data_IF_626819073651
#
_entry.id   IF_626819073651
#
_cell.length_a   1.000
_cell.length_b   1.000
_cell.length_c   1.000
_cell.angle_alpha   90.00
_cell.angle_beta   90.00
_cell.angle_gamma   90.00
#
_symmetry.space_group_name_H-M   'P 1'
#
loop_
_entity.id
_entity.type
_entity.pdbx_description
1 polymer ?
#
# COMPACT_ATOMS: atom_id res chain seq x y z
N UNK A 1 -25.35 37.13 -2.85
CA UNK A 1 -25.59 35.55 -3.13
C UNK A 1 -23.75 35.01 -2.54
N UNK A 2 -23.87 34.52 -1.12
CA UNK A 2 -22.55 33.77 -0.71
C UNK A 2 -21.75 33.05 -1.27
N UNK A 3 -20.70 33.59 -1.75
CA UNK A 3 -19.58 31.47 -2.17
C UNK A 3 -19.69 30.46 -1.02
N UNK A 4 -20.37 29.73 -1.98
CA UNK A 4 -19.79 28.29 -1.33
C UNK A 4 -19.03 27.09 -2.15
N UNK A 5 -18.24 27.37 -1.15
CA UNK A 5 -16.69 26.31 -2.04
C UNK A 5 -17.35 24.87 -1.82
N UNK A 6 -17.06 24.32 -2.49
CA UNK A 6 -17.42 22.36 -2.79
C UNK A 6 -15.46 21.98 -3.81
N UNK A 7 -15.59 20.69 -2.73
CA UNK A 7 -13.99 20.51 -3.20
C UNK A 7 -14.22 19.97 -4.37
N UNK A 8 -13.50 19.79 -5.26
CA UNK A 8 -13.09 19.11 -6.75
C UNK A 8 -13.50 17.32 -6.39
N UNK A 9 -12.32 16.64 -5.26
CA UNK A 9 -12.72 15.47 -4.80
C UNK A 9 -12.71 15.11 -3.57
N UNK A 10 -13.56 15.44 -2.58
CA UNK A 10 -14.30 14.69 -1.58
C UNK A 10 -13.50 13.91 -1.07
N UNK A 11 -12.95 13.72 0.26
CA UNK A 11 -12.31 12.44 0.84
C UNK A 11 -13.19 11.62 0.99
N UNK A 12 -13.02 10.39 0.85
CA UNK A 12 -13.90 9.02 1.53
C UNK A 12 -13.06 8.71 2.39
N UNK A 13 -13.94 7.58 3.51
CA UNK A 13 -13.67 6.75 4.55
C UNK A 13 -12.60 5.94 3.86
N UNK A 14 -11.12 6.15 4.74
CA UNK A 14 -9.75 5.34 4.55
C UNK A 14 -9.87 4.32 5.68
N UNK A 15 -10.25 3.14 4.88
CA UNK A 15 -9.88 1.37 5.25
C UNK A 15 -9.05 0.81 4.75
N UNK A 16 -7.73 1.24 4.70
CA UNK A 16 -6.35 0.97 4.84
C UNK A 16 -6.13 0.67 6.16
N UNK A 17 -5.19 -0.85 6.01
CA UNK A 17 -4.46 -1.04 7.08
C UNK A 17 -3.46 -0.44 7.45
N UNK A 18 -2.96 -0.02 8.43
CA UNK A 18 -1.19 0.94 8.24
C UNK A 18 -0.70 0.13 9.81
N UNK A 19 0.95 0.06 9.35
CA UNK A 19 1.72 -0.61 9.99
C UNK A 19 2.23 0.48 10.72
N UNK A 20 2.87 0.88 11.71
CA UNK A 20 3.84 1.32 12.25
C UNK A 20 5.06 1.12 11.78
N UNK A 21 5.82 2.46 10.99
CA UNK A 21 7.29 2.01 10.37
C UNK A 21 8.36 2.61 11.63
N UNK A 22 8.09 3.52 12.09
CA UNK A 22 9.16 4.55 13.17
C UNK A 22 8.03 5.84 13.76
N UNK A 23 8.39 5.81 15.10
CA UNK A 23 8.20 7.30 15.84
C UNK A 23 9.27 8.48 15.69
N UNK A 24 10.32 7.98 15.44
CA UNK A 24 11.31 8.60 15.27
C UNK A 24 11.57 9.81 14.10
N UNK A 25 12.50 10.77 14.20
CA UNK A 25 12.05 11.88 13.36
C UNK A 25 10.94 12.73 13.41
N UNK A 26 9.76 12.38 14.23
CA UNK A 26 8.63 13.03 14.10
C UNK A 26 8.97 13.92 15.37
N UNK A 27 8.19 15.34 15.85
CA UNK A 27 7.73 15.71 17.50
C UNK A 27 6.51 17.06 16.91
N UNK A 28 6.40 17.30 17.63
CA UNK A 28 5.43 18.62 17.78
C UNK A 28 6.32 19.90 18.30
N UNK A 29 6.36 20.65 17.78
CA UNK A 29 6.59 21.84 18.12
C UNK A 29 5.87 23.22 18.18
N UNK A 30 5.71 24.24 19.07
CA UNK A 30 4.43 25.72 19.37
C UNK A 30 5.37 26.46 18.53
N UNK A 31 4.24 27.04 17.70
CA UNK A 31 5.18 28.69 17.15
C UNK A 31 3.94 29.52 17.32
N UNK A 32 3.80 30.28 18.43
CA UNK A 32 2.71 30.94 19.09
C UNK A 32 1.33 30.34 19.40
N UNK A 33 0.40 30.47 19.18
CA UNK A 33 -0.92 29.62 19.23
C UNK A 33 -1.17 28.13 18.60
N UNK A 34 -0.39 27.86 18.00
CA UNK A 34 -0.32 26.67 16.89
C UNK A 34 0.66 25.74 17.33
N UNK A 35 0.38 24.21 16.78
CA UNK A 35 1.22 23.53 17.01
C UNK A 35 1.29 23.03 15.47
N UNK A 36 2.47 22.99 15.35
CA UNK A 36 3.26 22.62 14.36
C UNK A 36 4.21 20.54 14.39
N UNK A 37 3.80 19.55 13.09
CA UNK A 37 4.51 18.74 13.15
C UNK A 37 5.87 18.53 12.19
N UNK A 38 6.54 18.87 13.19
CA UNK A 38 8.27 18.79 12.47
C UNK A 38 8.49 17.13 12.14
N UNK A 39 8.54 16.66 11.10
CA UNK A 39 8.83 15.84 10.58
C UNK A 39 10.52 16.12 9.79
N UNK A 40 11.61 15.28 10.61
CA UNK A 40 13.09 14.89 9.79
C UNK A 40 13.20 14.09 8.79
N UNK A 41 14.11 15.02 7.59
CA UNK A 41 14.12 13.82 6.44
C UNK A 41 14.38 12.72 6.59
N UNK A 42 15.04 11.74 7.22
CA UNK A 42 15.21 10.82 7.57
C UNK A 42 14.10 9.97 7.87
N UNK A 43 12.71 10.16 8.71
CA UNK A 43 12.06 9.87 8.68
C UNK A 43 11.14 9.28 7.42
N UNK A 44 11.22 10.35 6.76
CA UNK A 44 10.35 10.36 5.29
C UNK A 44 11.48 9.11 3.98
N UNK A 45 12.98 9.23 4.70
CA UNK A 45 13.50 8.42 3.66
C UNK A 45 13.30 6.99 4.05
N UNK A 46 13.29 6.50 5.53
CA UNK A 46 12.86 5.11 5.97
C UNK A 46 11.26 5.04 5.49
N UNK A 47 10.83 5.70 5.43
CA UNK A 47 9.13 5.60 4.91
C UNK A 47 9.19 5.28 2.94
N UNK A 48 10.16 5.78 2.66
CA UNK A 48 9.69 5.29 1.33
C UNK A 48 11.08 4.45 1.00
N UNK A 49 11.58 3.84 1.46
CA UNK A 49 12.44 2.70 1.93
C UNK A 49 11.32 1.36 2.27
N UNK A 50 10.94 1.40 3.27
CA UNK A 50 10.18 0.42 3.67
C UNK A 50 9.14 0.25 2.45
N UNK A 51 8.21 1.47 1.82
CA UNK A 51 7.54 1.40 1.02
C UNK A 51 7.80 0.87 0.17
N UNK A 52 8.90 0.91 -0.45
CA UNK A 52 9.53 0.52 -1.86
C UNK A 52 10.22 -0.68 -1.83
N UNK A 53 10.39 -1.50 -0.14
CA UNK A 53 10.56 -3.40 -0.35
C UNK A 53 9.31 -3.45 -0.49
N UNK A 54 8.40 -2.91 0.60
CA UNK A 54 6.48 -3.85 0.68
C UNK A 54 6.35 -4.11 -0.80
N UNK A 55 6.34 -2.66 -1.20
CA UNK A 55 5.57 -2.48 -2.87
C UNK A 55 6.38 -3.61 -4.03
N UNK A 56 7.77 -3.83 -3.66
CA UNK A 56 8.36 -5.17 -4.97
C UNK A 56 8.29 -6.29 -4.51
N UNK A 57 7.60 -6.59 -3.10
CA UNK A 57 8.07 -7.90 -2.58
C UNK A 57 6.65 -8.29 -1.80
N UNK A 58 5.29 -7.75 -1.96
CA UNK A 58 4.41 -7.85 -1.35
C UNK A 58 3.10 -7.29 -2.04
N UNK A 59 1.51 -8.09 -1.96
CA UNK A 59 0.62 -7.13 -2.68
C UNK A 59 -0.33 -7.31 -1.94
N UNK A 60 -1.44 -6.40 -2.49
CA UNK A 60 -2.20 -6.23 -1.29
C UNK A 60 -3.10 -7.96 -1.23
N UNK A 61 -4.19 -7.66 0.00
CA UNK A 61 -4.78 -9.56 0.28
C UNK A 61 -5.53 -8.98 -0.80
N UNK A 62 -6.57 -7.93 -0.65
CA UNK A 62 -7.44 -7.89 -1.64
C UNK A 62 -6.92 -8.45 -3.34
N UNK A 63 -6.12 -7.96 -3.79
CA UNK A 63 -5.38 -8.42 -5.05
C UNK A 63 -5.20 -9.64 -5.41
N UNK A 64 -4.38 -10.65 -3.83
CA UNK A 64 -4.32 -11.99 -3.80
C UNK A 64 -5.88 -12.75 -3.92
N UNK A 65 -6.64 -12.59 -3.42
CA UNK A 65 -8.33 -12.72 -3.36
C UNK A 65 -8.62 -12.89 -4.54
N UNK A 66 -8.53 -11.82 -5.18
CA UNK A 66 -8.88 -11.88 -6.95
C UNK A 66 -8.61 -13.05 -7.67
N UNK A 67 -6.77 -13.10 -7.40
CA UNK A 67 -5.90 -14.67 -8.06
C UNK A 67 -6.62 -15.72 -7.93
N UNK A 68 -6.89 -16.27 -6.72
CA UNK A 68 -7.45 -16.86 -6.13
C UNK A 68 -8.60 -17.80 -6.37
N UNK A 69 -9.49 -16.33 -6.65
CA UNK A 69 -11.13 -16.58 -7.02
C UNK A 69 -11.23 -17.15 -8.66
N UNK A 70 -10.23 -16.86 -9.51
CA UNK A 70 -9.91 -17.56 -10.87
C UNK A 70 -9.64 -19.19 -10.59
N UNK A 71 -9.32 -19.33 -9.43
CA UNK A 71 -9.13 -20.70 -9.47
C UNK A 71 -10.07 -21.61 -9.57
N UNK A 72 -11.31 -21.26 -8.60
CA UNK A 72 -12.59 -22.02 -8.54
C UNK A 72 -13.92 -21.20 -9.28
N UNK A 73 -13.31 -20.25 -10.35
CA UNK A 73 -14.48 -20.00 -11.04
C UNK A 73 -14.48 -21.03 -11.84
N UNK A 74 -15.47 -21.79 -12.28
CA UNK A 74 -16.18 -23.01 -13.22
C UNK A 74 -16.08 -22.08 -14.65
N UNK A 75 -16.23 -20.82 -15.05
CA UNK A 75 -16.21 -20.00 -16.38
C UNK A 75 -14.60 -19.70 -16.56
N UNK A 76 -14.10 -20.02 -15.94
CA UNK A 76 -12.37 -19.80 -15.90
C UNK A 76 -11.91 -20.51 -16.87
N UNK A 77 -10.96 -20.42 -17.99
CA UNK A 77 -10.33 -20.99 -18.52
C UNK A 77 -9.24 -21.82 -18.43
N UNK A 78 -8.41 -23.04 -18.87
CA UNK A 78 -7.37 -23.86 -18.33
C UNK A 78 -6.35 -22.36 -17.96
N UNK A 79 -6.20 -21.49 -19.18
CA UNK A 79 -5.26 -20.54 -19.04
C UNK A 79 -5.26 -19.88 -18.18
N UNK A 80 -6.37 -19.22 -17.92
CA UNK A 80 -6.55 -18.02 -16.74
C UNK A 80 -6.16 -18.60 -15.54
N UNK A 81 -6.62 -19.93 -14.89
CA UNK A 81 -5.99 -20.76 -13.81
C UNK A 81 -4.87 -20.88 -13.68
N UNK A 82 -4.24 -21.73 -14.71
CA UNK A 82 -2.80 -21.38 -14.59
C UNK A 82 -2.00 -20.20 -14.72
N UNK A 83 -2.60 -19.67 -15.51
CA UNK A 83 -1.82 -17.71 -15.25
C UNK A 83 -1.72 -17.51 -13.57
N UNK A 84 -3.05 -17.75 -13.16
CA UNK A 84 -3.19 -16.83 -11.92
C UNK A 84 -2.43 -17.58 -10.68
N UNK A 85 -2.69 -19.26 -11.07
CA UNK A 85 -1.53 -20.31 -10.48
C UNK A 85 -0.54 -19.99 -10.27
N UNK A 86 0.47 -19.52 -11.33
CA UNK A 86 1.78 -18.81 -11.74
C UNK A 86 2.21 -17.74 -11.22
N UNK A 87 1.68 -16.65 -11.31
CA UNK A 87 0.76 -15.57 -10.10
C UNK A 87 1.26 -15.79 -8.58
N UNK A 88 0.30 -16.17 -8.20
CA UNK A 88 0.09 -16.56 -6.82
C UNK A 88 1.40 -17.25 -6.03
N UNK A 89 2.45 -18.26 -7.08
CA UNK A 89 3.82 -18.73 -6.52
C UNK A 89 4.67 -17.61 -6.63
N UNK A 90 4.45 -16.78 -7.88
CA UNK A 90 5.46 -15.88 -7.64
C UNK A 90 5.58 -14.55 -6.20
N UNK A 91 4.14 -14.55 -6.58
CA UNK A 91 4.08 -13.57 -4.68
C UNK A 91 4.60 -14.79 -3.52
N UNK A 92 4.08 -15.78 -3.68
CA UNK A 92 4.65 -16.33 -2.31
C UNK A 92 5.92 -16.42 -2.09
N UNK A 93 7.09 -16.38 -3.55
CA UNK A 93 8.35 -16.37 -3.28
C UNK A 93 8.89 -15.06 -3.65
N UNK A 94 8.47 -14.34 -3.57
CA UNK A 94 8.66 -12.87 -4.02
C UNK A 94 8.27 -12.33 -2.57
N UNK A 95 7.67 -12.65 -1.46
CA UNK A 95 7.28 -11.95 -0.23
C UNK A 95 8.22 -12.96 0.81
N UNK A 96 9.45 -13.63 0.15
CA UNK A 96 10.78 -14.13 0.82
C UNK A 96 11.36 -12.64 0.63
N UNK A 97 12.06 -11.86 0.27
CA UNK A 97 12.38 -10.57 0.23
C UNK A 97 13.98 -10.70 -0.21
N UNK A 98 13.95 -11.27 -1.03
CA UNK A 98 15.39 -11.76 -2.09
C UNK A 98 14.77 -11.34 -3.71
N UNK A 99 14.22 -12.08 -4.20
CA UNK A 99 13.53 -11.90 -5.72
C UNK A 99 12.25 -10.95 -5.55
N UNK A 100 12.13 -10.32 -6.52
CA UNK A 100 11.31 -8.94 -6.58
C UNK A 100 9.87 -9.63 -7.19
N UNK A 101 8.96 -8.75 -7.50
CA UNK A 101 7.44 -9.46 -8.09
C UNK A 101 8.02 -9.40 -9.55
N UNK A 102 8.38 -9.09 -9.94
CA UNK A 102 8.76 -8.01 -11.60
C UNK A 102 10.58 -7.61 -11.54
N UNK A 103 10.58 -8.03 -13.06
CA UNK A 103 12.12 -7.81 -13.18
C UNK A 103 12.53 -5.88 -13.39
#
# INVERSE_FOLDING_TARGET
MTYQHSPLFPLGEDKTPYRLVTTEGVRVEKMGDHEFLVVDREAIRRLSEAATIDTNHLLRPGHLAQLAKILDDPEATSNDKFVAYDLLKNANISAGGVLPMCQ
#
